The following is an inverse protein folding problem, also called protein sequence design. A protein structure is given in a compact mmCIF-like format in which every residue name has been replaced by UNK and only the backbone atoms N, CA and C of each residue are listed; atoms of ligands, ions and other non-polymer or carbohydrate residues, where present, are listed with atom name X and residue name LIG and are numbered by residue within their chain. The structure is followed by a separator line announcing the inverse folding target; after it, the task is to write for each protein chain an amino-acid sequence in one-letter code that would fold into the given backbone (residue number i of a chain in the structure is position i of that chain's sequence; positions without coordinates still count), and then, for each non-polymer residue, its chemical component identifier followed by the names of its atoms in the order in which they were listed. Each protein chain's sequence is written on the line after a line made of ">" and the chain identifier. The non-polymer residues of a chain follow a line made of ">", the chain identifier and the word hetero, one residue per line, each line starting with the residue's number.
data_IF_903636667446
#
_entry.id   IF_903636667446
#
_cell.length_a   1.000
_cell.length_b   1.000
_cell.length_c   1.000
_cell.angle_alpha   90.00
_cell.angle_beta   90.00
_cell.angle_gamma   90.00
#
_symmetry.space_group_name_H-M   'P 1'
#
loop_
_entity.id
_entity.type
_entity.pdbx_description
1 polymer ?
#
# COMPACT_ATOMS: atom_id res chain seq x y z
N UNK A 1 8.71 34.84 62.46
CA UNK A 1 7.99 36.45 62.17
C UNK A 1 8.99 36.81 61.54
N UNK A 2 8.53 37.44 60.46
CA UNK A 2 9.29 38.76 60.24
C UNK A 2 10.63 38.80 58.93
N UNK A 3 9.83 38.89 57.39
CA UNK A 3 10.84 39.82 56.42
C UNK A 3 11.74 38.65 55.48
N UNK A 4 11.17 38.36 54.22
CA UNK A 4 11.52 38.80 52.94
C UNK A 4 11.31 39.83 52.19
N UNK A 5 12.61 40.78 51.77
CA UNK A 5 12.17 42.01 51.03
C UNK A 5 13.16 41.63 49.72
N UNK A 6 12.13 42.51 48.92
CA UNK A 6 12.56 42.92 47.59
C UNK A 6 13.73 43.49 47.15
N UNK A 7 14.77 43.14 46.24
CA UNK A 7 15.26 44.34 45.24
C UNK A 7 15.49 43.93 44.15
N UNK A 8 14.42 44.15 42.88
CA UNK A 8 14.60 44.10 41.91
C UNK A 8 15.32 45.26 41.79
N UNK A 9 16.48 45.28 40.51
CA UNK A 9 17.54 46.45 39.90
C UNK A 9 17.70 45.72 38.59
N UNK A 10 17.54 46.81 37.42
CA UNK A 10 17.71 47.68 36.21
C UNK A 10 18.56 46.85 35.30
N UNK A 11 19.24 46.08 34.53
CA UNK A 11 20.56 46.58 33.67
C UNK A 11 19.69 45.74 32.21
N UNK A 12 19.68 47.12 31.00
CA UNK A 12 19.74 47.25 29.76
C UNK A 12 20.48 46.50 28.95
N UNK A 13 21.45 45.75 28.39
CA UNK A 13 21.97 45.74 27.05
C UNK A 13 21.37 45.23 25.81
N UNK A 14 21.19 45.92 25.03
CA UNK A 14 20.64 45.62 23.41
C UNK A 14 22.07 45.27 23.24
N UNK A 15 22.11 43.93 22.71
CA UNK A 15 23.17 43.35 21.84
C UNK A 15 22.50 43.31 20.49
N UNK A 16 22.87 44.14 19.36
CA UNK A 16 22.79 44.53 18.06
C UNK A 16 23.64 43.68 17.76
N UNK A 17 22.95 41.90 17.18
CA UNK A 17 23.98 41.05 16.46
C UNK A 17 24.11 41.28 14.99
N UNK A 18 25.05 41.77 14.64
CA UNK A 18 24.96 41.70 13.38
C UNK A 18 25.57 40.32 12.76
N UNK A 19 24.42 40.04 11.88
CA UNK A 19 24.64 38.45 11.36
C UNK A 19 24.41 38.74 9.95
N UNK A 20 26.41 38.23 9.69
CA UNK A 20 26.51 38.83 7.99
C UNK A 20 25.48 37.80 7.10
N UNK A 21 25.33 38.67 6.31
CA UNK A 21 24.76 37.69 4.90
C UNK A 21 25.59 37.09 4.47
N UNK A 22 26.19 35.29 4.60
CA UNK A 22 26.94 35.21 3.61
C UNK A 22 25.93 34.29 3.00
N UNK A 23 26.11 33.96 1.56
CA UNK A 23 25.19 33.44 0.69
C UNK A 23 24.93 32.16 0.90
N UNK A 24 23.68 31.72 0.98
CA UNK A 24 23.63 30.16 0.88
C UNK A 24 23.32 29.88 -0.92
N UNK A 25 23.85 29.01 -1.17
CA UNK A 25 23.51 27.84 -2.68
C UNK A 25 22.26 26.81 -2.35
N UNK A 26 21.90 27.22 -4.03
CA UNK A 26 20.66 26.78 -3.95
C UNK A 26 20.16 25.07 -4.03
N UNK A 27 19.35 24.39 -3.16
CA UNK A 27 19.02 23.26 -3.03
C UNK A 27 17.85 23.12 -4.09
N UNK A 28 17.80 22.79 -5.54
CA UNK A 28 16.91 21.92 -5.77
C UNK A 28 16.64 20.60 -5.45
N UNK A 29 15.31 20.31 -4.63
CA UNK A 29 14.95 19.35 -4.22
C UNK A 29 14.30 17.97 -5.41
N UNK A 30 15.10 17.28 -4.90
CA UNK A 30 14.55 16.43 -5.73
C UNK A 30 13.60 15.59 -4.90
N UNK A 31 12.12 15.42 -5.80
CA UNK A 31 10.80 15.23 -5.59
C UNK A 31 10.89 13.57 -5.24
N UNK A 32 11.20 12.63 -4.24
CA UNK A 32 11.00 11.38 -3.90
C UNK A 32 9.55 11.76 -3.50
N UNK A 33 8.90 11.36 -3.61
CA UNK A 33 7.35 11.04 -3.54
C UNK A 33 7.32 9.98 -2.76
N UNK A 34 7.83 10.05 -1.38
CA UNK A 34 7.70 9.25 -0.20
C UNK A 34 6.14 9.63 0.08
N UNK A 35 5.40 8.42 0.49
CA UNK A 35 4.57 8.93 1.09
C UNK A 35 4.43 8.91 2.61
N UNK A 36 4.60 10.40 3.18
CA UNK A 36 4.83 10.58 4.61
C UNK A 36 3.23 10.27 5.31
N UNK A 37 3.40 9.82 6.36
CA UNK A 37 2.25 9.19 7.10
C UNK A 37 1.56 10.45 8.07
N UNK A 38 1.78 11.71 7.70
CA UNK A 38 1.38 13.07 8.36
C UNK A 38 1.39 14.43 7.83
N UNK A 39 -0.16 15.05 8.28
CA UNK A 39 -0.36 16.25 7.32
C UNK A 39 0.64 17.67 7.89
N UNK A 40 1.20 17.25 8.87
CA UNK A 40 2.09 18.84 9.11
C UNK A 40 3.07 19.14 8.38
N UNK A 41 3.42 17.92 7.84
CA UNK A 41 5.16 19.24 6.82
C UNK A 41 4.54 18.80 5.29
N UNK A 42 3.39 18.25 5.62
CA UNK A 42 2.86 18.53 3.54
C UNK A 42 2.53 19.81 3.41
N UNK A 43 2.17 20.65 4.49
CA UNK A 43 2.02 22.01 4.28
C UNK A 43 3.11 22.54 3.99
N UNK A 44 4.45 22.33 4.72
CA UNK A 44 5.76 23.31 4.25
C UNK A 44 6.03 23.11 3.09
N UNK A 45 5.95 22.12 2.43
CA UNK A 45 6.26 21.81 1.32
C UNK A 45 5.58 22.48 -0.08
N UNK A 46 4.37 22.88 -0.06
CA UNK A 46 3.68 23.64 -1.05
C UNK A 46 4.20 24.99 -1.33
N UNK A 47 5.04 25.75 -0.80
CA UNK A 47 5.57 26.83 -1.06
C UNK A 47 6.79 27.38 -2.24
N UNK A 48 7.18 25.98 -2.86
CA UNK A 48 7.88 26.47 -4.13
C UNK A 48 8.03 25.99 -5.43
N UNK A 49 7.28 26.48 -6.22
CA UNK A 49 7.95 26.55 -7.79
C UNK A 49 7.77 24.98 -8.44
N UNK A 50 7.40 25.12 -9.51
CA UNK A 50 7.04 25.95 -10.95
C UNK A 50 6.66 25.11 -12.12
N UNK A 51 5.81 26.37 -13.43
CA UNK A 51 5.32 25.84 -14.12
C UNK A 51 6.19 25.58 -15.64
N UNK A 52 5.55 25.04 -16.77
CA UNK A 52 5.84 24.53 -18.36
C UNK A 52 6.05 23.34 -18.37
N UNK A 53 5.29 22.01 -18.87
CA UNK A 53 4.55 22.21 -20.60
C UNK A 53 3.77 21.38 -20.90
N UNK A 54 2.85 21.42 -22.01
CA UNK A 54 2.44 21.19 -23.07
C UNK A 54 1.96 20.03 -22.59
N UNK A 55 -0.18 19.91 -23.03
CA UNK A 55 -0.82 19.34 -24.31
C UNK A 55 0.11 17.98 -25.30
N UNK A 56 -1.30 17.31 -25.49
CA UNK A 56 -1.76 16.46 -26.57
C UNK A 56 -3.04 15.80 -26.46
N UNK A 57 -3.68 16.08 -27.19
CA UNK A 57 -5.11 16.08 -27.65
C UNK A 57 -5.55 14.09 -27.49
N UNK A 58 -6.99 14.08 -27.15
CA UNK A 58 -7.23 12.52 -27.18
C UNK A 58 -7.67 12.43 -28.31
N UNK A 59 -7.98 11.02 -28.71
CA UNK A 59 -8.97 9.76 -29.48
C UNK A 59 -9.59 8.76 -28.67
N UNK A 60 -10.40 8.70 -29.53
CA UNK A 60 -11.95 8.17 -28.97
C UNK A 60 -12.06 6.77 -29.22
N UNK A 61 -12.15 5.94 -28.61
CA UNK A 61 -12.77 4.33 -29.64
C UNK A 61 -12.85 3.27 -28.74
N UNK A 62 -14.04 2.91 -29.06
CA UNK A 62 -15.09 2.06 -28.21
C UNK A 62 -15.05 0.87 -27.35
N UNK A 63 -15.99 1.25 -26.23
CA UNK A 63 -15.82 0.24 -24.59
C UNK A 63 -16.59 -1.21 -25.12
N UNK A 64 -15.21 -1.96 -25.53
CA UNK A 64 -15.53 -3.18 -24.96
C UNK A 64 -14.68 -2.87 -23.49
N UNK A 65 -15.66 -3.65 -22.53
CA UNK A 65 -15.68 -3.76 -20.86
C UNK A 65 -14.16 -5.01 -21.05
N UNK A 66 -12.96 -3.93 -20.61
CA UNK A 66 -11.96 -4.46 -20.48
C UNK A 66 -10.96 -4.46 -19.10
N UNK A 67 -11.85 -6.00 -18.15
CA UNK A 67 -12.05 -6.15 -17.17
C UNK A 67 -10.21 -6.30 -17.16
N UNK A 68 -9.85 -5.30 -16.53
CA UNK A 68 -8.02 -5.24 -16.06
C UNK A 68 -7.81 -6.15 -15.44
N UNK A 69 -6.94 -6.99 -15.86
CA UNK A 69 -6.93 -8.14 -15.41
C UNK A 69 -5.51 -8.11 -14.49
N UNK A 70 -5.51 -8.65 -13.52
CA UNK A 70 -5.03 -8.50 -12.12
C UNK A 70 -3.61 -9.47 -12.77
N UNK A 71 -2.35 -9.36 -11.66
CA UNK A 71 -1.02 -9.39 -12.08
C UNK A 71 -1.28 -11.53 -12.10
N UNK A 72 -0.34 -12.04 -12.48
CA UNK A 72 -1.20 -13.39 -12.99
C UNK A 72 -0.66 -14.44 -12.06
N UNK A 73 -1.78 -15.26 -11.96
CA UNK A 73 -1.76 -16.53 -10.87
C UNK A 73 -0.92 -16.91 -10.24
N UNK A 74 -0.49 -16.42 -8.98
CA UNK A 74 0.77 -17.01 -8.36
C UNK A 74 0.11 -18.02 -7.38
N UNK A 75 1.47 -18.96 -7.77
CA UNK A 75 0.99 -20.51 -7.17
C UNK A 75 1.67 -20.86 -5.80
N UNK A 76 0.92 -21.41 -4.83
CA UNK A 76 1.68 -22.21 -3.50
C UNK A 76 1.31 -23.29 -3.33
N UNK A 77 2.15 -23.72 -2.25
CA UNK A 77 1.56 -24.93 -1.49
C UNK A 77 0.67 -24.98 -0.23
N UNK A 78 -0.88 -25.26 -0.60
CA UNK A 78 -1.63 -25.30 1.04
C UNK A 78 -1.05 -26.06 1.74
N UNK A 79 -0.78 -26.07 2.77
CA UNK A 79 -0.11 -26.92 3.90
C UNK A 79 -1.16 -28.00 4.66
N UNK A 80 -1.82 -26.69 5.51
CA UNK A 80 -2.74 -26.83 6.31
C UNK A 80 -3.71 -25.37 6.61
N UNK A 81 -4.81 -25.90 6.97
CA UNK A 81 -5.79 -24.74 7.83
C UNK A 81 -6.71 -24.55 9.07
N UNK A 82 -6.54 -23.76 9.52
CA UNK A 82 -6.53 -23.69 10.96
C UNK A 82 -7.83 -22.38 10.88
N UNK A 83 -9.42 -23.11 11.57
CA UNK A 83 -10.38 -22.25 11.32
C UNK A 83 -11.00 -21.94 13.16
N UNK A 84 -11.44 -21.02 13.64
CA UNK A 84 -12.15 -20.81 14.50
C UNK A 84 -11.46 -20.06 16.20
N UNK A 85 -11.86 -20.26 17.15
CA UNK A 85 -11.65 -19.42 18.07
C UNK A 85 -9.93 -19.74 18.79
N UNK A 86 -8.67 -19.96 18.13
CA UNK A 86 -7.08 -20.40 18.38
C UNK A 86 -6.72 -20.64 17.07
N UNK A 87 -7.18 -20.24 16.05
CA UNK A 87 -6.39 -20.89 14.61
C UNK A 87 -5.23 -20.46 14.78
N UNK A 88 -5.23 -18.89 14.98
CA UNK A 88 -3.69 -17.95 15.03
C UNK A 88 -3.00 -18.45 15.93
N UNK A 89 -3.16 -19.12 17.48
CA UNK A 89 -2.02 -19.42 17.92
C UNK A 89 -1.75 -21.01 17.51
N UNK A 90 -2.91 -21.94 17.24
CA UNK A 90 -2.37 -23.07 16.47
C UNK A 90 -1.59 -22.69 14.89
N UNK A 91 -1.84 -21.97 14.32
CA UNK A 91 -1.19 -22.53 13.05
C UNK A 91 0.51 -21.96 13.35
N UNK A 92 0.63 -21.02 14.29
CA UNK A 92 1.90 -20.36 14.96
C UNK A 92 2.66 -21.20 15.18
N UNK A 93 1.93 -22.44 16.65
CA UNK A 93 2.53 -23.22 16.95
C UNK A 93 3.08 -24.19 15.84
N UNK A 94 2.36 -24.62 15.05
CA UNK A 94 2.38 -25.70 13.72
C UNK A 94 3.84 -25.05 12.86
N UNK A 95 3.39 -23.45 12.56
CA UNK A 95 4.99 -23.14 11.92
C UNK A 95 6.04 -23.25 12.20
N UNK A 96 6.13 -22.85 14.00
CA UNK A 96 6.80 -23.45 15.15
C UNK A 96 8.00 -24.92 14.81
N UNK A 97 6.96 -25.87 15.36
CA UNK A 97 6.69 -27.66 15.29
C UNK A 97 7.58 -27.90 13.78
N UNK A 98 7.15 -27.59 12.19
CA UNK A 98 7.47 -27.40 11.26
C UNK A 98 8.71 -26.99 10.70
N UNK A 99 9.07 -26.08 11.53
CA UNK A 99 10.59 -25.29 11.39
C UNK A 99 11.67 -26.20 12.58
N UNK A 100 11.54 -26.52 13.34
CA UNK A 100 11.66 -27.04 14.45
C UNK A 100 12.03 -28.74 14.41
N UNK A 101 11.44 -29.36 13.44
CA UNK A 101 11.25 -30.69 12.48
C UNK A 101 12.64 -30.33 11.60
N UNK A 102 13.56 -31.75 11.87
CA UNK A 102 14.89 -30.70 11.92
C UNK A 102 15.31 -31.73 10.29
N UNK A 103 14.71 -31.35 9.51
CA UNK A 103 14.45 -31.52 7.84
C UNK A 103 14.81 -30.17 7.42
N UNK A 104 16.33 -29.91 6.31
CA UNK A 104 16.94 -29.13 5.44
C UNK A 104 15.49 -28.74 4.20
N UNK A 105 14.84 -29.51 4.34
CA UNK A 105 13.47 -29.69 3.26
C UNK A 105 12.21 -28.96 3.52
N UNK A 106 12.03 -28.43 4.82
CA UNK A 106 10.79 -27.16 5.15
C UNK A 106 11.17 -26.25 5.15
N UNK A 107 11.74 -25.41 4.68
CA UNK A 107 12.26 -24.33 4.59
C UNK A 107 11.26 -23.80 3.43
N UNK A 108 11.05 -22.24 3.54
CA UNK A 108 10.41 -21.06 2.79
C UNK A 108 8.26 -21.56 3.36
N UNK A 109 8.32 -21.41 4.96
CA UNK A 109 7.05 -21.87 5.17
C UNK A 109 6.33 -20.71 6.33
N UNK A 110 5.22 -19.97 5.63
CA UNK A 110 4.62 -18.83 6.37
C UNK A 110 3.04 -19.04 6.47
N UNK A 111 2.37 -18.37 7.02
CA UNK A 111 0.71 -18.35 7.42
C UNK A 111 0.30 -17.33 6.39
N UNK A 112 -0.60 -17.46 5.89
CA UNK A 112 -1.61 -16.61 5.32
C UNK A 112 -2.91 -16.80 6.17
N UNK A 113 -3.31 -14.86 6.91
CA UNK A 113 -4.64 -15.25 6.80
C UNK A 113 -5.65 -14.67 6.03
N UNK A 114 -6.75 -15.16 5.85
CA UNK A 114 -7.72 -15.06 5.18
C UNK A 114 -9.29 -15.01 5.91
N UNK A 115 -10.39 -14.26 5.70
CA UNK A 115 -11.56 -14.39 6.65
C UNK A 115 -11.31 -14.95 7.72
N UNK A 116 -10.36 -14.91 8.78
CA UNK A 116 -10.54 -15.41 10.05
C UNK A 116 -10.21 -17.23 9.78
N UNK A 117 -9.83 -17.38 8.88
CA UNK A 117 -8.65 -18.72 8.19
C UNK A 117 -7.21 -18.54 8.32
N UNK A 118 -6.31 -19.13 8.75
CA UNK A 118 -4.61 -19.45 8.85
C UNK A 118 -5.08 -20.50 7.88
N UNK A 119 -4.03 -20.34 7.00
CA UNK A 119 -3.63 -21.15 5.88
C UNK A 119 -1.88 -20.95 6.20
N UNK A 120 -1.26 -22.69 6.54
CA UNK A 120 -0.04 -22.92 6.32
C UNK A 120 0.21 -22.93 5.10
N UNK A 121 0.95 -22.03 4.58
CA UNK A 121 1.01 -22.55 3.39
C UNK A 121 3.22 -22.35 3.13
N UNK A 122 3.75 -22.70 1.72
CA UNK A 122 4.89 -23.50 1.39
C UNK A 122 5.30 -22.79 0.14
N UNK A 123 6.13 -21.98 -0.44
CA UNK A 123 6.61 -21.44 -1.39
C UNK A 123 5.99 -20.49 -1.90
N UNK A 124 6.39 -20.04 -3.16
CA UNK A 124 5.88 -18.77 -4.20
C UNK A 124 6.93 -19.28 -5.63
N UNK A 125 5.53 -19.67 -6.40
CA UNK A 125 5.88 -20.07 -7.51
C UNK A 125 5.15 -19.71 -8.94
N UNK A 126 5.79 -18.72 -10.44
CA UNK A 126 5.10 -18.79 -11.48
C UNK A 126 3.71 -19.70 -11.75
N UNK A 127 4.03 -20.76 -10.92
CA UNK A 127 2.82 -21.78 -11.73
C UNK A 127 2.98 -23.07 -11.26
N UNK A 128 2.72 -24.55 -11.48
CA UNK A 128 2.95 -25.51 -11.12
C UNK A 128 4.22 -25.66 -12.41
N UNK A 129 5.10 -25.82 -11.09
CA UNK A 129 6.43 -25.91 -11.80
C UNK A 129 7.31 -27.38 -11.08
N UNK A 130 8.28 -27.86 -12.01
CA UNK A 130 8.82 -29.17 -11.18
C UNK A 130 9.39 -29.04 -10.00
N UNK A 131 10.03 -27.28 -9.76
CA UNK A 131 10.28 -27.06 -8.42
C UNK A 131 9.31 -27.56 -6.75
N UNK A 132 7.81 -26.97 -7.55
CA UNK A 132 6.71 -26.77 -6.63
C UNK A 132 6.70 -28.17 -6.94
N UNK A 133 6.45 -29.33 -7.13
CA UNK A 133 6.33 -30.70 -7.12
C UNK A 133 7.14 -31.67 -6.33
N UNK A 134 8.28 -30.91 -7.07
CA UNK A 134 9.55 -31.61 -5.56
C UNK A 134 9.39 -30.92 -4.18
N UNK A 135 8.48 -30.18 -3.80
CA UNK A 135 8.29 -29.31 -2.57
C UNK A 135 7.15 -29.91 -2.18
N UNK A 136 6.18 -30.44 -2.95
CA UNK A 136 5.05 -31.11 -2.57
C UNK A 136 5.32 -32.62 -2.45
N UNK A 137 5.90 -33.16 -2.67
CA UNK A 137 6.77 -34.35 -2.50
C UNK A 137 7.09 -34.52 -1.09
N UNK A 138 7.97 -33.53 -0.81
CA UNK A 138 8.60 -33.54 0.53
C UNK A 138 8.27 -33.14 1.51
N UNK A 139 6.83 -32.62 1.33
CA UNK A 139 5.52 -31.99 2.17
C UNK A 139 5.22 -34.02 2.52
N UNK A 140 4.82 -34.60 1.31
CA UNK A 140 4.42 -35.43 1.83
C UNK A 140 4.71 -36.97 2.21
N UNK A 141 6.41 -36.85 1.98
CA UNK A 141 7.50 -37.75 3.22
C UNK A 141 7.18 -37.06 4.13
N UNK A 142 7.29 -36.12 4.84
CA UNK A 142 7.74 -35.50 6.00
C UNK A 142 6.80 -36.50 7.08
N UNK A 143 7.97 -36.28 8.22
CA UNK A 143 7.06 -36.91 9.43
C UNK A 143 7.16 -35.90 10.37
N UNK A 144 6.29 -35.57 10.90
CA UNK A 144 6.00 -34.42 12.68
C UNK A 144 5.92 -35.17 13.04
N UNK A 145 6.13 -35.22 14.17
CA UNK A 145 5.89 -36.31 15.83
C UNK A 145 5.48 -38.11 15.28
N UNK A 146 6.23 -38.60 14.57
CA UNK A 146 6.00 -39.81 13.91
C UNK A 146 4.79 -39.92 13.45
N UNK A 147 4.40 -38.89 12.71
CA UNK A 147 2.96 -38.66 11.78
C UNK A 147 3.17 -38.45 10.39
N UNK A 148 2.47 -38.96 9.27
CA UNK A 148 2.40 -37.98 8.06
C UNK A 148 1.79 -37.13 8.14
N UNK A 149 1.65 -35.73 8.82
CA UNK A 149 0.50 -35.09 8.81
C UNK A 149 0.21 -34.14 7.91
N UNK A 150 1.36 -34.23 6.80
CA UNK A 150 0.99 -32.95 5.65
C UNK A 150 0.93 -33.85 4.10
N UNK A 151 0.07 -35.03 4.35
CA UNK A 151 -0.21 -35.63 3.04
C UNK A 151 -1.75 -35.04 2.42
N UNK A 152 -2.84 -33.91 2.96
CA UNK A 152 -3.19 -33.20 2.53
C UNK A 152 -2.77 -32.04 1.60
N UNK A 153 -1.52 -32.08 2.03
CA UNK A 153 -0.87 -30.37 1.15
C UNK A 153 -1.23 -30.41 -0.47
N UNK A 154 -1.39 -29.62 -1.04
CA UNK A 154 -2.05 -29.38 -2.10
C UNK A 154 -1.40 -27.75 -3.06
N UNK A 155 -1.21 -27.75 -4.05
CA UNK A 155 -1.34 -26.97 -5.06
C UNK A 155 -2.30 -25.54 -4.62
N UNK A 156 -2.29 -24.53 -4.69
CA UNK A 156 -3.03 -23.58 -4.68
C UNK A 156 -3.10 -22.29 -5.33
N UNK A 157 -3.94 -21.80 -6.04
CA UNK A 157 -3.63 -20.52 -6.59
C UNK A 157 -3.86 -19.28 -5.40
N UNK A 158 -2.80 -18.73 -4.85
CA UNK A 158 -3.07 -17.75 -3.85
C UNK A 158 -4.34 -16.50 -4.20
N UNK A 159 -4.59 -16.24 -5.20
CA UNK A 159 -5.66 -15.27 -5.57
C UNK A 159 -7.04 -16.53 -5.26
N UNK A 160 -6.95 -17.51 -5.58
CA UNK A 160 -8.29 -18.34 -4.91
C UNK A 160 -8.31 -18.42 -3.86
N UNK A 161 -7.65 -18.32 -3.11
CA UNK A 161 -7.40 -18.36 -1.58
C UNK A 161 -8.05 -16.93 -0.85
N UNK A 162 -7.80 -15.88 -1.79
CA UNK A 162 -8.38 -14.47 -1.19
C UNK A 162 -9.62 -14.48 -1.29
N UNK A 163 -10.27 -14.32 -0.33
CA UNK A 163 -12.05 -13.90 -0.17
C UNK A 163 -12.37 -13.41 -0.44
N UNK A 164 -13.73 -13.58 -1.30
CA UNK A 164 -14.16 -12.62 -1.85
C UNK A 164 -14.43 -11.73 -1.18
N UNK A 165 -15.10 -12.18 0.60
CA UNK A 165 -15.90 -11.49 1.50
C UNK A 165 -15.05 -10.36 2.36
N UNK A 166 -14.03 -11.01 2.70
CA UNK A 166 -13.05 -9.62 2.86
C UNK A 166 -11.96 -8.82 2.83
N UNK A 167 -12.86 -7.60 2.17
CA UNK A 167 -11.69 -7.27 0.91
C UNK A 167 -11.67 -5.83 1.72
N UNK A 168 -11.03 -6.10 3.21
CA UNK A 168 -10.32 -5.22 3.69
C UNK A 168 -8.29 -5.17 3.46
N UNK A 169 -8.21 -3.43 2.75
CA UNK A 169 -6.58 -3.88 2.31
C UNK A 169 -5.65 -4.29 3.47
N UNK A 170 -6.12 -3.88 4.70
CA UNK A 170 -4.82 -4.47 6.15
C UNK A 170 -4.53 -5.76 5.53
N UNK A 171 -5.33 -6.21 4.93
CA UNK A 171 -5.41 -8.15 4.91
C UNK A 171 -4.05 -8.33 3.62
N UNK A 172 -3.90 -7.16 3.09
CA UNK A 172 -2.85 -7.57 1.75
C UNK A 172 -1.36 -6.53 2.09
N UNK A 173 -1.24 -6.44 3.47
CA UNK A 173 -0.11 -5.72 3.96
C UNK A 173 1.31 -6.69 3.79
N UNK A 174 2.27 -6.41 3.24
CA UNK A 174 3.58 -7.41 3.30
C UNK A 174 3.50 -8.26 1.83
N UNK A 175 2.21 -8.12 1.12
CA UNK A 175 2.13 -8.90 -0.07
C UNK A 175 1.99 -7.99 -1.30
N UNK A 176 1.85 -6.97 -1.09
CA UNK A 176 1.31 -6.60 -2.18
C UNK A 176 1.44 -4.66 -1.53
N UNK A 177 2.96 -4.06 -2.75
CA UNK A 177 3.11 -2.91 -1.56
C UNK A 177 2.36 -1.65 -2.36
N UNK A 178 1.47 -1.25 -3.48
CA UNK A 178 0.84 -0.90 -3.40
C UNK A 178 -0.47 -1.20 -4.32
N UNK A 179 -1.37 -0.03 -3.73
CA UNK A 179 -2.82 -0.43 -4.23
C UNK A 179 -3.18 1.28 -5.10
N UNK A 180 -3.90 1.45 -5.61
CA UNK A 180 -4.43 3.06 -6.85
C UNK A 180 -5.78 3.25 -5.58
N UNK A 181 -5.45 4.77 -4.97
CA UNK A 181 -6.94 5.07 -4.25
C UNK A 181 -7.77 5.92 -4.94
N UNK A 182 -8.98 5.78 -4.79
CA UNK A 182 -9.90 6.06 -6.13
C UNK A 182 -11.08 7.32 -4.85
N UNK A 183 -10.79 6.71 -3.61
CA UNK A 183 -11.80 7.59 -2.62
C UNK A 183 -10.94 7.56 -1.64
N UNK A 184 -11.59 8.55 -0.36
CA UNK A 184 -11.24 8.89 1.06
C UNK A 184 -13.05 9.37 1.54
N UNK A 185 -13.11 8.98 2.70
CA UNK A 185 -14.47 9.23 3.12
C UNK A 185 -13.72 9.44 4.76
N UNK A 186 -14.16 10.97 5.16
CA UNK A 186 -13.95 11.56 5.95
C UNK A 186 -14.60 12.74 6.80
N UNK A 187 -16.13 12.63 6.19
CA UNK A 187 -16.99 13.17 6.55
C UNK A 187 -17.93 12.09 7.60
N UNK A 188 -18.42 12.89 9.14
CA UNK A 188 -19.51 12.30 9.51
C UNK A 188 -19.40 11.50 10.68
N UNK A 189 -19.92 10.79 11.24
CA UNK A 189 -19.11 9.65 12.53
C UNK A 189 -18.94 8.47 12.15
N UNK A 190 -17.47 8.05 12.79
CA UNK A 190 -16.73 6.49 12.42
C UNK A 190 -17.74 5.35 11.83
N UNK A 191 -18.94 5.40 11.91
CA UNK A 191 -19.75 4.11 12.14
C UNK A 191 -19.92 4.81 9.94
N UNK A 192 -20.59 5.80 10.10
CA UNK A 192 -21.02 6.56 8.62
C UNK A 192 -19.93 6.11 7.53
N UNK A 193 -18.43 6.97 8.05
CA UNK A 193 -17.66 6.87 7.24
C UNK A 193 -17.17 5.59 6.77
N UNK A 194 -16.77 4.54 7.57
CA UNK A 194 -16.85 3.18 7.46
C UNK A 194 -17.77 2.28 6.05
N UNK A 195 -19.12 2.42 7.07
CA UNK A 195 -20.31 2.17 5.55
C UNK A 195 -19.77 2.68 4.33
N UNK A 196 -20.04 3.98 4.52
CA UNK A 196 -19.93 4.94 2.82
C UNK A 196 -18.56 4.21 2.40
N UNK A 197 -17.52 4.27 3.03
CA UNK A 197 -16.22 3.14 2.01
C UNK A 197 -16.51 2.11 1.48
N UNK A 198 -17.06 1.23 2.26
CA UNK A 198 -17.54 -0.31 2.36
C UNK A 198 -18.86 -0.10 1.21
N UNK A 199 -19.30 0.57 1.13
CA UNK A 199 -20.56 0.61 0.01
C UNK A 199 -20.04 1.18 -1.25
N UNK A 200 -19.27 1.86 -0.93
CA UNK A 200 -18.50 2.10 -2.11
C UNK A 200 -17.81 1.06 -3.28
N UNK A 201 -16.61 0.91 -2.24
CA UNK A 201 -16.03 -0.33 -2.61
C UNK A 201 -16.66 -2.00 -3.19
N UNK A 202 -17.87 -2.30 -2.56
CA UNK A 202 -18.98 -2.87 -2.82
C UNK A 202 -19.22 -2.86 -4.55
N UNK A 203 -20.24 -1.07 -4.52
CA UNK A 203 -20.35 -1.27 -6.13
C UNK A 203 -19.21 -0.91 -6.33
N UNK A 204 -17.94 -0.91 -6.48
CA UNK A 204 -17.28 -1.12 -7.63
C UNK A 204 -16.52 -2.83 -8.15
N UNK A 205 -16.85 -3.63 -6.61
CA UNK A 205 -16.91 -5.23 -7.09
C UNK A 205 -17.80 -5.19 -8.17
N UNK A 206 -19.03 -5.08 -7.76
CA UNK A 206 -20.07 -5.26 -8.43
C UNK A 206 -20.33 -5.03 -9.97
N UNK A 207 -19.10 -3.98 -10.12
CA UNK A 207 -18.89 -3.89 -12.02
C UNK A 207 -17.71 -4.35 -12.42
N UNK A 208 -17.01 -5.18 -11.48
CA UNK A 208 -15.72 -6.12 -11.66
C UNK A 208 -14.66 -5.47 -11.61
N UNK A 209 -14.28 -4.55 -10.76
CA UNK A 209 -13.14 -3.65 -10.54
C UNK A 209 -12.51 -4.54 -8.89
N UNK A 210 -11.66 -5.12 -9.00
CA UNK A 210 -10.91 -5.65 -7.73
C UNK A 210 -10.45 -4.36 -6.78
N UNK A 211 -11.96 -4.04 -5.86
CA UNK A 211 -11.74 -2.68 -5.00
C UNK A 211 -11.50 -2.89 -4.10
N UNK A 212 -10.46 -2.20 -2.70
CA UNK A 212 -10.69 -2.59 -1.28
C UNK A 212 -11.09 -0.92 -0.79
N UNK A 213 -11.26 -1.84 0.93
CA UNK A 213 -11.73 -0.49 1.94
C UNK A 213 -10.27 -0.65 2.69
N UNK A 214 -10.05 0.78 3.28
CA UNK A 214 -9.27 0.94 4.51
C UNK A 214 -9.74 1.57 5.55
N UNK A 215 -10.26 1.02 7.18
CA UNK A 215 -10.12 2.25 7.85
C UNK A 215 -8.91 2.32 9.11
N UNK A 216 -8.75 3.76 8.82
CA UNK A 216 -8.37 4.49 9.52
C UNK A 216 -8.83 5.14 10.47
N UNK A 217 -7.98 6.04 12.27
CA UNK A 217 -9.25 6.55 12.74
C UNK A 217 -9.78 7.50 12.47
N UNK A 218 -9.49 8.19 11.76
CA UNK A 218 -10.31 9.60 11.26
C UNK A 218 -11.20 9.60 9.45
N UNK A 219 -10.24 8.47 8.89
CA UNK A 219 -10.89 8.03 7.65
C UNK A 219 -10.67 7.01 6.90
N UNK A 220 -11.78 6.92 6.02
CA UNK A 220 -11.48 5.49 5.27
C UNK A 220 -11.06 6.00 3.93
N UNK A 221 -10.73 4.78 3.34
CA UNK A 221 -9.94 4.83 2.15
C UNK A 221 -10.35 3.89 1.18
N UNK A 222 -10.76 4.10 -0.37
CA UNK A 222 -11.45 3.42 -1.10
C UNK A 222 -10.13 3.13 -1.73
N UNK A 223 -9.99 1.59 -2.32
CA UNK A 223 -8.46 1.74 -3.41
C UNK A 223 -9.16 0.31 -4.70
N UNK A 224 -8.42 0.16 -5.83
CA UNK A 224 -8.60 -0.50 -6.64
C UNK A 224 -7.59 -1.15 -7.29
N UNK A 225 -6.97 -2.29 -7.37
CA UNK A 225 -5.96 -2.97 -8.09
C UNK A 225 -5.07 -3.30 -6.85
N UNK A 226 -4.15 -4.40 -7.12
CA UNK A 226 -2.79 -4.67 -6.29
C UNK A 226 -1.73 -4.62 -7.49
N UNK A 227 -0.45 -3.74 -7.22
CA UNK A 227 0.36 -3.89 -7.83
C UNK A 227 1.48 -4.32 -7.32
N UNK A 228 3.02 -4.36 -7.58
CA UNK A 228 4.62 -4.57 -7.00
C UNK A 228 4.88 -3.26 -8.08
N UNK A 229 6.54 -3.07 -7.13
CA UNK A 229 7.15 -2.94 -8.18
C UNK A 229 7.41 -2.91 -9.86
N UNK A 230 6.78 -4.10 -10.61
CA UNK A 230 7.19 -4.23 -11.64
C UNK A 230 5.99 -3.67 -12.70
N UNK A 231 4.98 -2.86 -11.98
CA UNK A 231 3.62 -2.07 -12.39
C UNK A 231 4.58 -0.80 -12.50
N UNK A 232 5.42 -0.30 -11.71
CA UNK A 232 6.39 0.71 -12.27
C UNK A 232 7.22 0.75 -12.90
N UNK A 233 7.05 1.86 -13.84
CA UNK A 233 8.46 2.10 -15.12
C UNK A 233 9.57 2.80 -14.52
N UNK A 234 11.15 2.55 -14.38
CA UNK A 234 11.71 3.29 -14.12
C UNK A 234 12.13 4.55 -15.32
N UNK A 235 11.99 6.03 -14.92
CA UNK A 235 12.50 6.82 -15.94
C UNK A 235 13.52 7.81 -15.13
N UNK A 236 15.04 7.82 -16.26
CA UNK A 236 15.81 8.69 -15.75
C UNK A 236 15.32 10.26 -16.21
N UNK A 237 15.48 11.14 -15.47
CA UNK A 237 14.91 12.71 -15.56
C UNK A 237 16.21 13.23 -14.63
N UNK A 238 16.06 14.43 -16.04
CA UNK A 238 18.25 15.44 -15.63
C UNK A 238 17.11 16.55 -15.19
N UNK A 239 17.30 16.44 -13.76
CA UNK A 239 17.65 17.84 -12.77
C UNK A 239 18.16 19.25 -12.87
N UNK A 240 17.91 20.14 -12.78
CA UNK A 240 18.96 21.20 -13.09
C UNK A 240 20.22 20.78 -12.87
N UNK A 241 20.87 21.68 -13.62
CA UNK A 241 22.84 21.03 -13.56
C UNK A 241 23.03 19.59 -14.31
N UNK A 242 22.56 19.23 -15.11
CA UNK A 242 22.83 17.73 -15.60
C UNK A 242 22.76 16.79 -14.38
N UNK A 243 22.24 16.52 -13.13
CA UNK A 243 22.60 15.69 -12.46
C UNK A 243 21.02 14.73 -12.97
N UNK A 244 21.23 13.34 -12.97
CA UNK A 244 20.32 12.53 -13.24
C UNK A 244 19.69 11.72 -12.31
N UNK A 245 18.49 11.77 -12.12
CA UNK A 245 17.64 11.03 -11.12
C UNK A 245 16.91 9.86 -11.58
N UNK A 246 16.86 8.99 -11.06
CA UNK A 246 15.62 8.19 -11.37
C UNK A 246 14.58 8.08 -10.59
N UNK A 247 13.51 8.08 -11.38
CA UNK A 247 11.83 8.30 -10.58
C UNK A 247 11.60 7.60 -11.47
N UNK A 248 10.00 6.91 -10.54
CA UNK A 248 9.07 5.93 -11.09
C UNK A 248 8.08 6.43 -11.83
N UNK A 249 7.52 6.10 -12.73
CA UNK A 249 6.30 5.96 -13.58
C UNK A 249 5.38 5.24 -13.23
N UNK A 250 4.35 5.17 -13.49
CA UNK A 250 3.08 4.81 -13.72
C UNK A 250 3.16 3.47 -14.91
N UNK A 251 2.98 2.23 -15.35
CA UNK A 251 3.35 1.23 -15.87
C UNK A 251 2.02 1.22 -16.54
N UNK A 252 1.66 0.59 -17.49
CA UNK A 252 -0.06 0.29 -18.33
C UNK A 252 -0.77 -0.32 -17.24
N UNK A 253 -0.59 -1.03 -16.51
CA UNK A 253 -2.11 -1.87 -16.00
C UNK A 253 -2.25 -0.63 -14.73
N UNK A 254 -1.54 0.40 -14.09
CA UNK A 254 -1.56 0.98 -13.12
C UNK A 254 -2.66 2.62 -14.15
N UNK A 255 -2.15 2.95 -15.29
CA UNK A 255 -2.63 3.78 -16.31
C UNK A 255 -3.66 3.72 -16.50
N UNK A 256 -3.89 2.48 -17.08
CA UNK A 256 -5.75 1.83 -17.87
C UNK A 256 -6.51 2.07 -16.57
N UNK A 257 -5.97 1.60 -15.27
CA UNK A 257 -7.09 1.75 -13.66
C UNK A 257 -7.04 3.12 -13.83
N UNK A 258 -6.21 4.15 -14.07
CA UNK A 258 -6.29 5.59 -13.77
C UNK A 258 -7.59 6.10 -14.87
N UNK A 259 -7.44 5.98 -16.35
CA UNK A 259 -8.62 5.97 -17.46
C UNK A 259 -9.57 5.71 -16.64
N UNK A 260 -10.07 4.70 -16.41
CA UNK A 260 -11.54 4.81 -15.27
C UNK A 260 -11.49 5.56 -14.18
N UNK A 261 -10.51 5.54 -13.58
CA UNK A 261 -10.38 6.52 -12.50
C UNK A 261 -9.56 7.30 -12.17
N UNK A 262 -9.64 8.72 -12.96
CA UNK A 262 -8.99 9.59 -13.37
C UNK A 262 -8.70 10.59 -11.63
N UNK A 263 -9.67 10.76 -11.08
CA UNK A 263 -9.80 11.20 -9.82
C UNK A 263 -10.39 10.69 -8.88
N UNK A 264 -9.34 11.10 -7.63
CA UNK A 264 -9.20 10.61 -6.28
C UNK A 264 -11.14 11.80 -5.60
N UNK A 265 -12.02 10.67 -5.26
CA UNK A 265 -13.31 11.44 -4.53
C UNK A 265 -12.94 11.40 -2.95
N UNK A 266 -13.48 12.84 -2.37
CA UNK A 266 -13.86 12.61 -1.15
C UNK A 266 -15.36 13.08 -0.98
N UNK A 267 -15.67 11.85 -0.17
CA UNK A 267 -17.07 11.68 0.18
C UNK A 267 -18.06 11.93 -1.19
N UNK A 268 -17.93 10.59 -2.12
CA UNK A 268 -17.82 11.24 -3.21
C UNK A 268 -17.88 12.18 -4.35
N UNK A 269 -17.22 13.09 -4.26
CA UNK A 269 -17.41 14.31 -4.94
C UNK A 269 -15.66 14.47 -5.57
N UNK A 270 -15.46 14.90 -6.35
CA UNK A 270 -13.65 15.15 -6.86
C UNK A 270 -13.07 16.09 -6.40
N UNK A 271 -11.98 15.69 -5.56
CA UNK A 271 -11.44 16.14 -4.55
C UNK A 271 -10.57 17.51 -5.85
N UNK A 272 -10.33 18.64 -5.19
CA UNK A 272 -10.10 19.46 -5.85
C UNK A 272 -8.66 20.47 -5.09
N UNK A 273 -7.19 20.23 -5.25
CA UNK A 273 -6.15 20.77 -4.99
C UNK A 273 -6.40 22.56 -4.95
N UNK A 274 -6.07 23.21 -4.20
CA UNK A 274 -5.65 24.47 -4.21
C UNK A 274 -4.00 24.99 -5.05
N UNK A 275 -3.77 25.00 -6.22
CA UNK A 275 -2.48 25.46 -6.69
C UNK A 275 -1.91 26.73 -6.34
N UNK A 276 -0.88 27.01 -6.67
CA UNK A 276 0.18 28.00 -6.32
C UNK A 276 -0.55 29.41 -6.72
N UNK A 277 -1.35 29.47 -7.76
CA UNK A 277 -2.04 30.33 -8.76
C UNK A 277 -3.32 30.52 -7.89
N UNK A 278 -3.87 30.04 -7.06
CA UNK A 278 -5.66 29.99 -6.37
C UNK A 278 -6.15 28.80 -7.53
N UNK A 279 -5.96 28.36 -8.55
CA UNK A 279 -6.94 27.84 -9.41
C UNK A 279 -6.74 26.69 -8.82
N UNK A 280 -8.43 25.86 -8.50
CA UNK A 280 -8.19 24.84 -8.01
C UNK A 280 -8.61 23.72 -9.60
N UNK A 281 -7.89 22.39 -9.10
CA UNK A 281 -7.67 21.30 -10.25
C UNK A 281 -7.91 19.83 -9.48
N UNK A 282 -8.88 18.97 -9.98
CA UNK A 282 -9.28 17.97 -9.69
C UNK A 282 -7.69 16.88 -9.01
N UNK A 283 -7.96 16.38 -8.06
CA UNK A 283 -6.39 15.68 -7.75
C UNK A 283 -6.65 14.72 -8.44
N UNK A 284 -5.38 13.51 -9.09
CA UNK A 284 -5.70 12.42 -9.63
C UNK A 284 -5.71 11.40 -8.78
N UNK A 285 -6.03 10.16 -9.26
CA UNK A 285 -6.21 9.02 -8.39
C UNK A 285 -4.88 8.70 -8.43
N UNK A 286 -4.11 8.09 -7.16
CA UNK A 286 -2.69 7.78 -6.58
C UNK A 286 -2.44 6.53 -6.22
N UNK A 287 -1.19 5.97 -6.83
CA UNK A 287 -1.03 4.71 -5.80
C UNK A 287 -0.65 5.59 -4.51
N UNK A 288 -0.87 4.66 -3.48
CA UNK A 288 -0.59 4.70 -2.15
C UNK A 288 0.32 3.59 -2.26
N UNK A 289 0.97 3.11 -0.79
CA UNK A 289 1.68 2.31 -0.11
C UNK A 289 1.08 1.53 0.54
N UNK A 290 0.72 -0.25 0.90
CA UNK A 290 -0.14 -0.64 1.55
C UNK A 290 0.85 -1.06 2.64
N UNK A 291 0.46 -0.24 3.82
CA UNK A 291 1.80 -0.77 5.63
C UNK A 291 0.60 -1.02 6.40
#
# INVERSE_FOLDING_TARGET
>A
MTRCRFTARSGRRAAAIVIAVLGWFGAGGCYERVIYDGWEQYRDLQGRGSSRERNAKARNDGSRSDGIVAPEDEWSILVLTFKGPGARSESAQWLGRLRAADGPYLTDLWVHEIDDEFHLMRGRYPGQTPSMERDLMQLHEADVDGHKALLDARPVRLRSLMSTSNRNLKAYVGYWPYSLQVAVYDSGTPATIRRNAQQYADALRKKGHLAFYYHGPQRSMVTVGLFTDDDRVPMSVTLQGNRQAHQYVYGPRIKALQKHFPHNLVNGHPFQDVMADGSMKPQPSALIVIK
#
